data_IF_604001401448
#
_entry.id   IF_604001401448
#
_cell.length_a   1.000
_cell.length_b   1.000
_cell.length_c   1.000
_cell.angle_alpha   90.00
_cell.angle_beta   90.00
_cell.angle_gamma   90.00
#
_symmetry.space_group_name_H-M   'P 1'
#
loop_
_entity.id
_entity.type
_entity.pdbx_description
1 polymer ?
#
# COMPACT_ATOMS: atom_id res chain seq x y z
N UNK A 1 2.55 -10.70 -16.53
CA UNK A 1 3.97 -11.00 -14.95
C UNK A 1 4.71 -10.75 -16.06
N UNK A 2 5.88 -9.78 -15.27
CA UNK A 2 7.35 -9.75 -15.26
C UNK A 2 8.06 -11.17 -15.19
N UNK A 3 9.25 -11.37 -15.95
CA UNK A 3 10.20 -12.51 -16.09
C UNK A 3 10.15 -13.58 -14.46
N UNK A 4 10.93 -14.61 -14.49
CA UNK A 4 10.72 -15.42 -13.44
C UNK A 4 11.94 -14.69 -12.81
N UNK A 5 12.78 -13.97 -13.17
CA UNK A 5 13.95 -13.14 -12.75
C UNK A 5 13.87 -12.31 -11.83
N UNK A 6 12.65 -11.28 -12.38
CA UNK A 6 11.96 -10.30 -11.65
C UNK A 6 11.45 -10.75 -10.16
N UNK A 7 10.61 -11.65 -10.50
CA UNK A 7 10.00 -11.93 -9.22
C UNK A 7 10.65 -12.47 -8.51
N UNK A 8 11.77 -13.45 -9.05
CA UNK A 8 12.59 -14.11 -7.95
C UNK A 8 13.11 -12.71 -7.45
N UNK A 9 14.04 -11.73 -7.65
CA UNK A 9 14.72 -10.86 -7.15
C UNK A 9 13.80 -10.05 -6.01
N UNK A 10 12.39 -10.09 -6.25
CA UNK A 10 10.93 -9.67 -5.66
C UNK A 10 11.00 -10.26 -3.61
N UNK A 11 11.17 -11.85 -4.67
CA UNK A 11 10.69 -12.83 -3.44
C UNK A 11 12.24 -12.67 -2.47
N UNK A 12 13.54 -12.14 -2.73
CA UNK A 12 14.61 -12.13 -2.41
C UNK A 12 14.53 -11.02 -1.38
N UNK A 13 14.01 -10.10 -1.73
CA UNK A 13 13.83 -8.44 -1.14
C UNK A 13 12.94 -8.30 0.06
N UNK A 14 11.61 -9.23 -0.40
CA UNK A 14 10.65 -9.34 1.09
C UNK A 14 11.11 -10.41 2.00
N UNK A 15 11.95 -11.84 1.48
CA UNK A 15 12.34 -12.37 2.39
C UNK A 15 13.29 -12.12 3.98
N UNK A 16 14.30 -10.68 2.72
CA UNK A 16 14.79 -9.79 3.58
C UNK A 16 14.33 -8.98 4.72
N UNK A 17 13.08 -8.06 4.05
CA UNK A 17 12.46 -7.49 4.82
C UNK A 17 11.67 -8.12 6.14
N UNK A 18 11.30 -9.23 5.63
CA UNK A 18 10.56 -10.64 7.01
C UNK A 18 11.69 -10.84 8.05
N UNK A 19 12.51 -10.64 8.04
CA UNK A 19 13.60 -11.46 8.26
C UNK A 19 13.94 -9.92 9.45
N UNK A 20 14.29 -8.55 9.38
CA UNK A 20 14.39 -7.43 9.69
C UNK A 20 13.23 -7.20 10.22
N UNK A 21 11.93 -7.33 10.18
CA UNK A 21 10.86 -6.47 10.97
C UNK A 21 10.45 -7.88 12.14
N UNK A 22 11.30 -9.23 12.38
CA UNK A 22 10.90 -10.36 13.03
C UNK A 22 10.64 -9.84 14.40
N UNK A 23 11.40 -9.16 14.88
CA UNK A 23 11.19 -8.39 16.30
C UNK A 23 10.45 -7.29 16.71
N UNK A 24 10.36 -6.47 15.39
CA UNK A 24 10.12 -5.12 15.58
C UNK A 24 8.00 -5.04 15.00
N UNK A 25 7.82 -5.60 13.96
CA UNK A 25 7.00 -5.47 13.66
C UNK A 25 6.65 -6.97 12.96
N UNK A 26 6.12 -7.94 14.04
CA UNK A 26 5.74 -9.44 13.81
C UNK A 26 4.36 -9.42 12.45
N UNK A 27 2.99 -8.28 12.59
CA UNK A 27 2.44 -8.35 11.50
C UNK A 27 3.27 -8.41 10.30
N UNK A 28 3.89 -7.33 10.06
CA UNK A 28 4.34 -7.19 8.98
C UNK A 28 5.22 -8.20 8.24
N UNK A 29 6.32 -8.91 9.61
CA UNK A 29 6.99 -10.30 9.14
C UNK A 29 5.95 -11.24 8.90
N UNK A 30 4.74 -11.95 9.00
CA UNK A 30 3.84 -12.68 8.69
C UNK A 30 3.83 -12.10 7.38
N UNK A 31 2.94 -11.13 6.99
CA UNK A 31 2.50 -10.70 6.10
C UNK A 31 3.24 -10.82 5.01
N UNK A 32 4.75 -10.62 4.91
CA UNK A 32 5.70 -10.08 4.13
C UNK A 32 5.96 -12.23 4.01
N UNK A 33 5.94 -13.01 4.61
CA UNK A 33 6.17 -14.66 4.58
C UNK A 33 5.19 -14.98 3.72
N UNK A 34 3.53 -14.59 4.13
CA UNK A 34 2.49 -14.99 3.22
C UNK A 34 3.10 -14.52 2.12
N UNK A 35 2.68 -13.56 1.38
CA UNK A 35 2.92 -13.03 0.58
C UNK A 35 4.30 -13.51 -0.73
N UNK A 36 5.38 -13.92 -0.25
CA UNK A 36 6.46 -14.64 -0.65
C UNK A 36 5.74 -16.20 -1.31
N UNK A 37 5.00 -16.77 -0.43
CA UNK A 37 4.61 -18.10 -0.55
C UNK A 37 3.31 -17.95 -1.44
N UNK A 38 2.47 -17.08 -0.99
CA UNK A 38 1.93 -16.65 -2.89
C UNK A 38 2.47 -16.63 -3.80
N UNK A 39 3.39 -15.39 -3.64
CA UNK A 39 4.40 -15.48 -5.22
C UNK A 39 5.11 -16.69 -6.27
N UNK A 40 5.57 -17.51 -5.23
CA UNK A 40 6.61 -18.80 -5.42
C UNK A 40 5.47 -19.93 -5.90
N UNK A 41 4.15 -19.96 -4.85
CA UNK A 41 3.16 -21.21 -5.45
C UNK A 41 2.58 -20.34 -6.65
N UNK A 42 1.98 -19.27 -6.94
CA UNK A 42 1.69 -18.71 -8.27
C UNK A 42 2.45 -18.77 -9.32
N UNK A 43 3.64 -18.60 -9.04
CA UNK A 43 4.67 -19.03 -10.01
C UNK A 43 5.19 -20.43 -10.98
N UNK A 44 4.74 -21.81 -9.77
CA UNK A 44 4.67 -22.74 -10.01
C UNK A 44 3.73 -23.07 -10.39
N UNK A 45 2.17 -22.80 -10.27
CA UNK A 45 1.06 -22.94 -10.73
C UNK A 45 1.23 -22.63 -11.93
N UNK A 46 1.37 -21.22 -12.56
CA UNK A 46 1.84 -20.54 -13.92
C UNK A 46 2.48 -21.83 -14.90
N UNK A 47 3.93 -22.13 -14.21
CA UNK A 47 4.72 -23.00 -14.74
C UNK A 47 4.10 -24.52 -15.40
N UNK A 48 3.08 -24.48 -14.98
CA UNK A 48 3.22 -26.30 -14.78
C UNK A 48 1.51 -26.60 -15.08
N UNK A 49 0.60 -25.34 -15.27
CA UNK A 49 -0.84 -25.40 -15.72
C UNK A 49 -0.84 -24.26 -16.27
N UNK A 50 -0.25 -23.74 -16.92
CA UNK A 50 -0.95 -22.53 -17.38
C UNK A 50 -1.57 -21.33 -17.07
N UNK A 51 -1.86 -21.64 -15.80
CA UNK A 51 -3.37 -21.36 -14.93
C UNK A 51 -2.81 -20.05 -14.05
N UNK A 52 -3.62 -19.05 -14.63
CA UNK A 52 -3.15 -17.91 -13.68
C UNK A 52 -3.62 -18.11 -12.56
N UNK A 53 -2.75 -17.59 -10.96
CA UNK A 53 -2.97 -17.70 -9.61
C UNK A 53 -3.57 -16.71 -9.06
N UNK A 54 -3.85 -15.67 -10.24
CA UNK A 54 -4.32 -14.09 -9.49
C UNK A 54 -5.76 -14.38 -8.46
N UNK A 55 -5.75 -13.69 -7.57
CA UNK A 55 -6.62 -13.80 -6.31
C UNK A 55 -7.03 -15.28 -6.01
N UNK A 56 -6.50 -16.44 -6.03
CA UNK A 56 -6.25 -17.50 -5.52
C UNK A 56 -6.17 -17.41 -3.72
N UNK A 57 -6.95 -17.72 -2.90
CA UNK A 57 -6.61 -17.78 -1.90
C UNK A 57 -5.26 -18.52 -1.44
N UNK A 58 -4.36 -18.62 -0.86
CA UNK A 58 -3.41 -19.42 -0.05
C UNK A 58 -3.79 -21.10 -0.09
N UNK A 59 -4.65 -21.18 0.15
CA UNK A 59 -5.10 -22.25 0.75
C UNK A 59 -5.35 -23.47 -0.60
N UNK A 60 -5.95 -22.87 -1.79
CA UNK A 60 -6.07 -22.96 -2.74
C UNK A 60 -5.18 -23.32 -4.07
N UNK A 61 -3.86 -22.20 -3.49
CA UNK A 61 -2.87 -22.10 -4.16
C UNK A 61 -2.26 -23.44 -3.58
N UNK A 62 -1.73 -23.87 -2.50
CA UNK A 62 -1.17 -24.96 -2.06
C UNK A 62 -2.20 -26.35 -2.67
N UNK A 63 -3.26 -26.41 -2.32
CA UNK A 63 -4.43 -27.35 -3.29
C UNK A 63 -4.02 -27.78 -4.48
N UNK A 64 -3.17 -27.08 -5.49
CA UNK A 64 -3.41 -26.85 -6.49
C UNK A 64 -1.97 -27.04 -7.26
N UNK A 65 -0.73 -26.98 -6.28
CA UNK A 65 0.09 -26.82 -6.52
C UNK A 65 1.30 -28.16 -5.95
N UNK A 66 0.03 -28.72 -4.87
CA UNK A 66 1.01 -30.14 -4.00
C UNK A 66 1.18 -31.04 -5.15
N UNK A 67 0.72 -31.31 -6.54
CA UNK A 67 1.35 -32.47 -7.32
C UNK A 67 2.68 -32.25 -7.76
N UNK A 68 3.04 -30.61 -7.76
CA UNK A 68 4.37 -30.58 -8.04
C UNK A 68 5.57 -29.94 -7.47
N UNK A 69 5.32 -30.05 -5.79
CA UNK A 69 5.78 -29.46 -5.01
C UNK A 69 6.65 -30.55 -4.10
N UNK A 70 7.51 -30.95 -3.42
CA UNK A 70 8.31 -31.42 -2.14
C UNK A 70 7.41 -31.60 -1.03
N UNK A 71 6.99 -32.49 -0.34
CA UNK A 71 6.04 -32.53 0.12
C UNK A 71 6.57 -31.67 1.45
N UNK A 72 8.02 -31.44 1.61
CA UNK A 72 8.09 -30.88 2.79
C UNK A 72 8.08 -29.02 2.66
N UNK A 73 7.72 -28.88 1.41
CA UNK A 73 7.36 -27.43 0.72
C UNK A 73 6.00 -27.09 0.82
N UNK A 74 5.02 -28.40 0.94
CA UNK A 74 3.77 -27.87 1.27
C UNK A 74 3.75 -27.63 2.52
N UNK A 75 4.19 -28.82 3.37
CA UNK A 75 4.16 -28.18 4.97
C UNK A 75 4.68 -26.89 5.51
N UNK A 76 5.45 -26.79 4.55
CA UNK A 76 6.35 -25.16 4.98
C UNK A 76 5.43 -23.90 4.37
N UNK A 77 4.26 -24.23 3.35
CA UNK A 77 3.41 -23.17 2.82
C UNK A 77 1.79 -23.43 3.85
N UNK A 78 1.99 -24.33 4.56
CA UNK A 78 0.73 -24.51 5.46
C UNK A 78 0.87 -23.99 6.86
N UNK A 79 2.79 -24.20 7.20
CA UNK A 79 2.53 -23.60 8.34
C UNK A 79 2.30 -21.94 8.29
N UNK A 80 3.17 -21.33 6.88
CA UNK A 80 3.16 -20.03 6.37
C UNK A 80 1.21 -19.42 6.48
N UNK A 81 0.07 -20.50 5.60
CA UNK A 81 -0.86 -20.32 5.39
C UNK A 81 -1.40 -20.35 7.40
N UNK A 82 -1.33 -20.82 8.71
CA UNK A 82 -1.72 -20.61 9.25
C UNK A 82 -1.63 -19.28 10.17
N UNK A 83 -0.32 -19.06 10.30
CA UNK A 83 0.44 -17.52 10.76
C UNK A 83 0.60 -16.30 10.30
N UNK A 84 0.65 -16.43 8.55
CA UNK A 84 0.52 -15.31 7.90
C UNK A 84 -0.89 -14.68 8.29
N UNK A 85 -2.11 -14.96 8.10
CA UNK A 85 -3.16 -14.69 8.44
C UNK A 85 -3.39 -13.13 9.85
N UNK A 86 -1.92 -13.10 10.62
CA UNK A 86 -1.70 -12.23 11.52
C UNK A 86 -1.16 -10.97 11.05
N UNK A 87 -1.14 -11.07 9.99
CA UNK A 87 -0.54 -9.54 9.41
C UNK A 87 -1.66 -9.12 8.38
N UNK A 88 -2.59 -9.91 7.95
CA UNK A 88 -3.70 -9.65 6.83
C UNK A 88 -5.03 -9.27 7.53
N UNK A 89 -5.41 -9.65 8.47
CA UNK A 89 -6.55 -9.88 9.24
C UNK A 89 -6.53 -8.71 10.55
N UNK A 90 -7.26 -8.50 10.87
CA UNK A 90 -7.46 -7.77 12.69
C UNK A 90 -7.83 -8.88 13.16
N UNK A 91 -6.98 -9.31 14.00
CA UNK A 91 -7.10 -10.29 15.08
C UNK A 91 -7.77 -9.91 16.29
N UNK A 92 -8.66 -8.86 16.23
CA UNK A 92 -9.68 -8.51 17.28
C UNK A 92 -8.27 -8.06 19.08
N UNK A 93 -7.20 -7.99 18.12
CA UNK A 93 -6.25 -7.44 20.17
C UNK A 93 -4.92 -8.63 20.39
N UNK A 94 -5.36 -9.90 19.11
CA UNK A 94 -4.50 -10.64 19.68
C UNK A 94 -3.09 -10.64 18.78
N UNK A 95 -1.97 -11.04 19.33
CA UNK A 95 -0.17 -10.60 19.05
C UNK A 95 -0.22 -12.14 18.78
N UNK A 96 0.53 -12.30 17.62
CA UNK A 96 1.39 -13.37 17.42
C UNK A 96 2.30 -13.85 18.44
N UNK A 97 2.57 -15.00 18.60
CA UNK A 97 3.57 -15.57 19.28
C UNK A 97 4.81 -15.99 18.55
N UNK A 98 5.83 -15.36 19.50
CA UNK A 98 7.38 -15.28 19.09
C UNK A 98 7.77 -17.05 18.46
N UNK A 99 7.50 -18.34 18.83
CA UNK A 99 7.36 -19.36 17.87
C UNK A 99 6.49 -19.07 16.94
N UNK A 100 5.53 -18.67 16.55
CA UNK A 100 4.67 -18.20 15.19
C UNK A 100 5.48 -17.74 14.41
N UNK A 101 6.16 -16.51 14.57
CA UNK A 101 7.15 -15.69 13.81
C UNK A 101 8.21 -16.24 13.32
N UNK A 102 9.04 -17.25 14.09
CA UNK A 102 9.86 -18.04 14.02
C UNK A 102 9.51 -18.98 12.95
N UNK A 103 8.48 -19.70 13.22
CA UNK A 103 8.04 -20.93 12.40
C UNK A 103 8.03 -20.36 11.02
N UNK A 104 7.35 -19.33 10.70
CA UNK A 104 6.90 -18.85 9.21
C UNK A 104 7.94 -18.19 8.49
N UNK A 105 8.75 -17.91 9.30
CA UNK A 105 10.25 -17.11 8.95
C UNK A 105 11.08 -18.33 8.48
N UNK A 106 11.34 -19.62 8.97
CA UNK A 106 11.81 -20.79 9.02
C UNK A 106 11.15 -21.22 7.51
N UNK A 107 10.29 -21.60 7.85
CA UNK A 107 9.63 -22.32 6.62
C UNK A 107 9.17 -21.27 5.15
N UNK A 108 9.51 -19.89 5.47
CA UNK A 108 9.22 -18.42 4.22
C UNK A 108 11.06 -19.35 3.62
N UNK A 109 12.08 -19.18 4.17
CA UNK A 109 13.32 -19.59 3.64
C UNK A 109 13.85 -20.64 3.52
N UNK A 110 12.79 -21.62 3.52
CA UNK A 110 13.24 -23.28 3.32
C UNK A 110 12.63 -23.12 1.69
N UNK A 111 11.64 -22.82 1.60
CA UNK A 111 10.99 -22.40 0.31
C UNK A 111 11.53 -21.56 -0.27
N UNK A 112 11.96 -20.18 -0.06
CA UNK A 112 12.46 -19.00 -0.82
C UNK A 112 13.97 -20.03 -1.14
N UNK A 113 14.79 -20.91 -0.30
CA UNK A 113 16.10 -21.58 -1.47
C UNK A 113 15.55 -22.70 -2.08
N UNK A 114 14.35 -23.78 -2.06
CA UNK A 114 13.80 -24.44 -2.63
C UNK A 114 13.48 -23.67 -4.01
N UNK A 115 12.69 -22.59 -4.18
CA UNK A 115 12.51 -22.16 -5.44
C UNK A 115 13.61 -21.34 -6.12
N UNK A 116 14.75 -20.95 -5.53
CA UNK A 116 15.90 -19.99 -5.81
C UNK A 116 17.15 -20.79 -5.16
N UNK A 117 17.88 -21.52 -5.44
CA UNK A 117 18.98 -22.50 -4.87
C UNK A 117 19.96 -21.07 -4.67
N UNK A 118 20.49 -20.01 -5.50
CA UNK A 118 21.25 -19.52 -5.03
C UNK A 118 20.86 -18.41 -3.79
N UNK A 119 20.10 -18.44 -3.70
CA UNK A 119 19.70 -17.48 -2.49
C UNK A 119 20.49 -18.08 -0.94
N UNK A 120 21.32 -16.91 -0.97
CA UNK A 120 22.20 -17.07 0.21
C UNK A 120 21.29 -16.21 1.42
N UNK A 121 20.74 -17.08 2.47
CA UNK A 121 20.50 -16.12 3.55
C UNK A 121 21.57 -15.02 4.50
N UNK A 122 21.35 -14.08 4.08
CA UNK A 122 22.12 -13.08 4.35
C UNK A 122 22.31 -12.95 6.01
N UNK A 123 23.57 -13.53 6.80
CA UNK A 123 23.14 -13.73 8.43
C UNK A 123 22.29 -11.99 8.77
N UNK A 124 21.44 -11.94 9.47
CA UNK A 124 21.17 -10.79 10.59
C UNK A 124 20.79 -11.45 11.86
N UNK A 125 21.96 -10.90 12.82
CA UNK A 125 21.33 -11.35 14.27
C UNK A 125 20.17 -10.99 14.77
N UNK A 126 19.05 -11.32 15.19
CA UNK A 126 18.18 -11.08 16.13
C UNK A 126 18.48 -10.22 17.17
N UNK A 127 17.47 -8.95 18.12
CA UNK A 127 18.11 -8.29 18.64
C UNK A 127 17.01 -7.92 19.59
N UNK A 128 16.70 -8.28 20.74
CA UNK A 128 15.44 -8.33 21.89
C UNK A 128 15.35 -6.86 22.56
N UNK A 129 14.02 -6.86 22.97
CA UNK A 129 14.09 -5.29 23.61
C UNK A 129 12.68 -5.70 24.14
N UNK A 130 12.72 -5.71 25.52
CA UNK A 130 11.45 -5.45 26.32
C UNK A 130 10.57 -4.07 26.66
N UNK A 131 9.21 -4.27 26.52
CA UNK A 131 8.35 -3.27 26.73
C UNK A 131 7.40 -2.52 28.31
N UNK A 132 7.50 -1.56 27.91
CA UNK A 132 6.91 -1.51 29.68
C UNK A 132 5.58 0.20 29.26
N UNK A 133 4.47 -0.01 29.40
CA UNK A 133 3.52 1.02 29.16
C UNK A 133 3.37 2.23 30.39
N UNK A 134 3.43 3.54 29.92
CA UNK A 134 2.93 4.25 30.66
C UNK A 134 1.94 5.36 30.34
N UNK A 135 1.16 6.24 31.15
CA UNK A 135 -0.64 6.83 30.24
C UNK A 135 0.17 8.56 30.36
N UNK A 136 -0.88 8.64 30.16
CA UNK A 136 -0.51 10.38 29.51
C UNK A 136 -0.93 11.80 30.35
N UNK A 137 0.00 12.72 30.13
CA UNK A 137 -0.86 14.58 29.91
C UNK A 137 -0.40 15.77 29.34
N UNK A 138 -0.80 16.42 28.62
CA UNK A 138 -0.25 17.65 27.42
C UNK A 138 -0.54 19.09 28.05
N UNK A 139 0.51 19.56 27.99
CA UNK A 139 0.31 21.10 27.74
C UNK A 139 1.48 21.94 26.34
N UNK A 140 0.89 23.25 26.46
CA UNK A 140 1.62 23.61 24.66
C UNK A 140 2.80 24.43 24.71
N UNK A 141 3.68 24.35 23.74
CA UNK A 141 4.89 25.23 23.46
C UNK A 141 5.24 25.47 22.24
N UNK A 142 5.41 26.63 22.31
CA UNK A 142 5.38 27.47 21.07
C UNK A 142 6.77 26.95 19.44
N UNK A 143 7.30 25.65 19.60
CA UNK A 143 8.29 25.25 18.75
C UNK A 143 7.73 24.11 18.42
N UNK A 144 7.29 23.62 16.72
CA UNK A 144 6.77 22.41 16.41
C UNK A 144 8.19 21.16 16.74
N UNK A 145 7.22 20.35 17.05
CA UNK A 145 8.50 18.87 17.47
C UNK A 145 9.06 18.89 16.20
N UNK A 146 8.56 19.12 14.50
CA UNK A 146 9.26 18.66 13.61
C UNK A 146 10.72 20.09 13.75
N UNK A 147 10.52 21.31 13.42
CA UNK A 147 11.60 22.36 14.25
C UNK A 147 12.42 21.77 14.80
N UNK A 148 12.21 21.61 16.27
CA UNK A 148 13.43 20.63 17.42
C UNK A 148 13.97 19.30 17.02
N UNK A 149 13.43 18.72 16.13
CA UNK A 149 14.01 17.21 15.70
C UNK A 149 15.24 18.06 14.67
N UNK A 150 14.86 18.90 13.79
CA UNK A 150 15.89 19.55 12.95
C UNK A 150 16.75 20.44 13.82
N UNK A 151 16.57 20.72 14.85
CA UNK A 151 17.63 21.70 15.72
C UNK A 151 18.40 20.58 16.82
N UNK A 152 17.88 19.55 17.05
CA UNK A 152 18.43 18.69 17.71
C UNK A 152 19.50 17.56 16.81
N UNK A 153 19.32 17.29 15.63
CA UNK A 153 19.91 16.56 14.22
C UNK A 153 21.22 17.99 14.71
N UNK A 154 21.30 18.77 14.10
CA UNK A 154 22.31 19.97 14.07
C UNK A 154 23.12 20.05 15.73
N UNK A 155 22.78 20.28 16.77
CA UNK A 155 22.87 20.61 17.85
C UNK A 155 24.33 19.17 18.65
N UNK A 156 23.57 17.81 18.01
CA UNK A 156 24.83 16.96 18.15
C UNK A 156 25.34 16.39 16.95
N UNK A 157 25.93 17.53 15.96
CA UNK A 157 25.86 16.67 14.78
C UNK A 157 26.32 15.34 14.60
N UNK A 158 24.91 15.34 14.17
CA UNK A 158 24.60 13.95 13.76
C UNK A 158 24.79 13.62 12.30
N UNK A 159 25.84 12.46 11.95
CA UNK A 159 26.06 12.54 10.35
C UNK A 159 24.85 10.90 9.71
N UNK A 160 25.47 10.96 8.32
CA UNK A 160 24.09 9.68 7.95
C UNK A 160 25.15 8.82 8.02
N UNK A 161 26.50 8.44 9.17
CA UNK A 161 27.07 7.18 9.67
C UNK A 161 26.57 6.86 10.91
N UNK A 162 25.97 7.90 11.73
CA UNK A 162 25.94 7.95 13.06
C UNK A 162 24.50 7.23 13.41
N UNK A 163 24.37 6.50 14.73
CA UNK A 163 22.97 6.08 14.82
C UNK A 163 22.42 6.81 16.35
N UNK A 164 21.10 7.02 16.21
CA UNK A 164 20.79 7.70 17.28
C UNK A 164 19.45 6.66 17.93
N UNK A 165 18.89 6.65 18.83
CA UNK A 165 17.96 6.12 19.41
C UNK A 165 16.74 6.87 19.60
N UNK A 166 15.59 5.91 19.51
CA UNK A 166 14.24 6.82 20.38
C UNK A 166 14.35 7.11 21.62
N UNK A 167 15.22 6.49 22.53
CA UNK A 167 15.71 7.24 23.84
C UNK A 167 16.08 8.31 23.97
N UNK A 168 17.52 8.31 23.01
CA UNK A 168 18.08 9.54 22.71
C UNK A 168 17.95 11.16 22.37
N UNK A 169 16.79 10.66 21.78
CA UNK A 169 15.79 12.07 20.99
C UNK A 169 14.80 12.48 22.01
N UNK A 170 14.03 11.34 22.43
CA UNK A 170 13.26 11.98 23.96
C UNK A 170 13.94 12.29 25.23
N UNK A 171 15.37 11.71 25.58
CA UNK A 171 16.25 12.56 26.67
C UNK A 171 16.28 14.17 26.24
N UNK A 172 16.70 14.01 24.78
CA UNK A 172 17.00 15.50 24.12
C UNK A 172 16.31 16.66 24.38
N UNK A 173 14.76 15.79 23.96
CA UNK A 173 13.76 16.73 24.28
C UNK A 173 13.11 17.15 25.74
N UNK A 174 13.70 16.29 26.64
CA UNK A 174 12.91 16.71 27.91
C UNK A 174 14.33 17.46 28.46
N UNK A 175 15.69 17.36 28.16
CA UNK A 175 16.65 18.07 28.45
C UNK A 175 16.75 19.58 27.69
N UNK A 176 15.47 20.04 26.40
CA UNK A 176 15.56 21.05 26.25
C UNK A 176 13.90 21.64 26.92
N UNK A 177 13.16 20.88 27.90
CA UNK A 177 12.18 21.54 28.32
C UNK A 177 11.19 21.38 27.49
N UNK A 178 10.96 21.13 26.35
CA UNK A 178 10.31 21.55 25.42
C UNK A 178 8.67 21.21 25.29
N UNK A 179 8.59 20.86 26.45
CA UNK A 179 7.06 20.55 26.67
C UNK A 179 6.02 20.08 25.87
N UNK A 180 6.77 19.08 24.82
CA UNK A 180 5.69 18.52 24.44
C UNK A 180 5.80 17.14 24.52
N UNK A 181 4.56 16.29 24.82
CA UNK A 181 4.59 14.68 24.89
C UNK A 181 5.25 14.17 24.20
N UNK A 182 6.01 12.84 24.64
CA UNK A 182 7.16 12.14 24.64
C UNK A 182 5.96 10.88 23.51
N UNK A 183 4.73 10.72 23.97
CA UNK A 183 3.92 9.92 22.13
C UNK A 183 4.09 10.97 21.42
N UNK A 184 4.11 12.08 21.30
CA UNK A 184 3.77 12.87 20.17
C UNK A 184 5.11 13.51 19.87
N UNK A 185 6.11 13.07 20.20
CA UNK A 185 7.26 13.26 19.85
C UNK A 185 7.92 11.64 19.09
N UNK A 186 7.66 10.74 19.55
CA UNK A 186 7.75 9.72 18.82
C UNK A 186 6.96 9.10 17.80
N UNK A 187 5.79 9.72 17.75
CA UNK A 187 4.94 9.63 16.30
C UNK A 187 5.26 10.86 15.38
N UNK A 188 6.23 11.75 15.86
CA UNK A 188 7.02 12.52 15.13
C UNK A 188 7.93 11.66 14.18
N UNK A 189 8.91 10.92 14.99
CA UNK A 189 10.25 10.43 14.76
C UNK A 189 9.85 9.55 13.84
N UNK A 190 8.31 8.49 13.44
CA UNK A 190 7.99 7.56 13.13
C UNK A 190 7.12 8.37 11.58
N UNK A 191 6.84 9.46 11.76
CA UNK A 191 6.10 9.99 10.29
C UNK A 191 7.64 10.72 9.85
N UNK A 192 8.73 10.81 10.57
CA UNK A 192 10.07 11.51 10.16
C UNK A 192 10.95 10.54 9.20
N UNK A 193 10.28 8.98 9.78
CA UNK A 193 11.06 8.20 8.98
C UNK A 193 11.16 7.49 7.66
N UNK A 194 11.98 7.77 6.75
CA UNK A 194 11.84 7.67 5.09
C UNK A 194 11.77 6.23 5.01
N UNK A 195 11.68 5.29 5.85
CA UNK A 195 11.49 3.91 5.29
C UNK A 195 9.84 3.39 6.23
N UNK A 196 9.59 4.18 6.65
CA UNK A 196 8.69 3.26 8.01
C UNK A 196 7.12 3.55 7.73
N UNK A 197 6.24 2.76 7.68
CA UNK A 197 4.93 2.25 7.07
C UNK A 197 4.09 3.30 7.94
N UNK A 198 4.22 3.78 8.72
CA UNK A 198 3.42 4.84 10.17
C UNK A 198 3.68 5.93 8.98
N UNK A 199 4.69 6.65 8.71
CA UNK A 199 4.81 7.93 8.12
C UNK A 199 3.48 7.82 6.98
N UNK A 200 2.72 7.26 6.39
CA UNK A 200 1.60 6.80 5.47
C UNK A 200 0.56 7.15 6.24
N UNK A 201 0.31 7.41 7.34
CA UNK A 201 -0.66 7.54 7.99
C UNK A 201 -0.71 8.85 8.36
N UNK A 202 0.34 10.25 7.96
CA UNK A 202 0.64 11.50 8.42
C UNK A 202 0.53 12.40 7.25
N UNK A 203 0.29 13.94 7.53
CA UNK A 203 0.86 14.14 6.54
C UNK A 203 1.50 15.31 6.90
N UNK A 204 2.67 14.53 5.58
CA UNK A 204 3.92 15.30 5.50
C UNK A 204 4.18 16.14 4.83
N UNK A 205 5.42 16.94 5.28
CA UNK A 205 5.90 18.86 4.47
C UNK A 205 5.95 18.54 3.31
N UNK A 206 6.08 19.21 2.70
CA UNK A 206 5.78 19.15 1.00
C UNK A 206 7.30 20.02 0.45
N UNK A 207 7.97 20.01 1.45
CA UNK A 207 9.98 20.50 1.06
C UNK A 207 10.23 18.99 1.39
N UNK A 208 10.64 18.48 2.02
CA UNK A 208 10.79 17.60 2.40
C UNK A 208 11.31 17.48 3.74
N UNK A 209 11.31 18.30 4.48
CA UNK A 209 11.82 18.62 5.73
C UNK A 209 11.36 17.21 6.52
N UNK A 210 10.65 16.40 6.29
CA UNK A 210 10.21 15.31 7.43
C UNK A 210 10.67 14.06 6.75
N UNK A 211 11.84 14.29 5.62
CA UNK A 211 12.34 12.66 4.94
C UNK A 211 13.88 12.85 6.11
N UNK A 212 13.89 13.04 6.84
CA UNK A 212 15.12 13.25 7.99
C UNK A 212 15.47 11.93 8.46
N UNK A 213 14.36 10.96 8.89
CA UNK A 213 15.02 9.34 9.21
C UNK A 213 15.04 8.45 8.31
N UNK A 214 16.21 7.56 8.22
CA UNK A 214 16.32 6.41 7.97
C UNK A 214 16.61 5.32 9.06
N UNK A 215 15.34 4.18 9.14
CA UNK A 215 15.24 3.53 10.40
C UNK A 215 16.27 2.28 10.11
N UNK A 216 17.20 2.20 10.95
CA UNK A 216 17.74 1.44 10.90
C UNK A 216 17.82 -0.06 11.11
N UNK A 217 16.52 0.06 12.43
CA UNK A 217 15.84 -0.76 13.48
C UNK A 217 14.72 -0.33 14.35
N UNK A 218 14.34 -0.85 15.05
CA UNK A 218 13.12 -0.48 16.02
C UNK A 218 13.79 0.60 16.85
N UNK A 219 13.39 1.64 16.72
CA UNK A 219 13.97 2.77 17.93
C UNK A 219 15.26 3.70 17.63
N UNK A 220 15.77 2.89 16.45
CA UNK A 220 17.37 3.38 16.13
C UNK A 220 17.39 3.49 14.59
N UNK A 221 18.06 5.13 14.72
CA UNK A 221 17.28 6.06 13.39
C UNK A 221 19.26 6.55 12.95
N UNK A 222 19.27 6.55 11.79
CA UNK A 222 20.48 7.41 10.83
C UNK A 222 19.53 8.97 10.45
N UNK A 223 20.40 9.33 9.54
CA UNK A 223 19.90 10.41 9.26
C UNK A 223 19.88 9.73 7.76
N UNK A 224 18.71 10.31 6.78
CA UNK A 224 18.40 9.58 5.08
C UNK A 224 19.40 10.26 4.75
N UNK A 225 19.89 9.55 3.79
CA UNK A 225 20.90 9.52 2.67
C UNK A 225 20.33 9.42 1.48
N UNK A 226 19.64 10.63 0.68
CA UNK A 226 19.46 10.36 -0.65
C UNK A 226 20.39 9.72 -1.91
N UNK A 227 21.28 9.78 -1.39
CA UNK A 227 22.23 9.35 -2.59
C UNK A 227 22.57 7.70 -2.53
N UNK A 228 22.38 6.90 -1.61
CA UNK A 228 22.30 5.58 -1.10
C UNK A 228 21.19 5.05 -0.59
N UNK A 229 20.03 5.50 0.05
CA UNK A 229 19.05 5.04 0.37
C UNK A 229 18.02 5.10 -0.58
N UNK A 230 16.81 4.18 -0.15
CA UNK A 230 15.96 4.21 -1.51
C UNK A 230 14.93 5.26 -0.91
N UNK A 231 14.33 5.45 -2.11
CA UNK A 231 13.53 6.74 -1.65
C UNK A 231 12.08 6.55 -1.01
N UNK A 232 12.21 7.80 0.22
CA UNK A 232 10.93 7.41 1.14
C UNK A 232 9.84 7.04 0.89
N UNK A 233 9.35 6.08 1.34
CA UNK A 233 8.19 5.32 0.88
C UNK A 233 6.71 6.13 1.05
N UNK A 234 6.08 6.07 0.18
CA UNK A 234 4.72 7.12 -0.26
C UNK A 234 3.64 6.53 0.25
N UNK A 235 3.79 5.22 -0.09
CA UNK A 235 2.58 4.41 0.00
C UNK A 235 2.61 2.87 -0.06
N UNK A 236 1.69 2.46 0.65
CA UNK A 236 1.42 1.20 0.52
C UNK A 236 1.49 0.53 -1.12
N UNK A 237 2.31 -0.54 -1.64
CA UNK A 237 1.57 -1.10 -2.67
C UNK A 237 1.05 -2.19 -2.57
N UNK A 238 -0.15 -2.55 -2.64
CA UNK A 238 -0.90 -3.20 -3.37
C UNK A 238 -0.96 -3.81 -4.46
N UNK A 239 -0.26 -4.97 -4.47
CA UNK A 239 0.94 -5.95 -5.24
C UNK A 239 -0.62 -6.81 -5.74
N UNK A 240 -1.50 -7.24 -5.45
CA UNK A 240 -2.52 -8.29 -5.52
C UNK A 240 -3.75 -7.93 -5.64
N UNK A 241 -4.98 -8.65 -6.28
CA UNK A 241 -6.37 -8.45 -5.82
C UNK A 241 -6.94 -6.95 -6.29
N UNK A 242 -6.26 -5.99 -7.11
CA UNK A 242 -6.93 -4.99 -7.39
C UNK A 242 -7.70 -5.24 -8.77
N UNK A 243 -7.01 -5.84 -9.26
CA UNK A 243 -7.24 -6.63 -10.33
C UNK A 243 -9.04 -6.97 -10.97
N UNK A 244 -9.42 -7.46 -9.65
CA UNK A 244 -10.58 -8.20 -9.64
C UNK A 244 -11.90 -6.65 -8.86
N UNK A 245 -11.07 -5.67 -8.87
CA UNK A 245 -12.27 -4.34 -8.57
C UNK A 245 -12.35 -3.76 -9.42
N UNK A 246 -14.07 -3.03 -9.65
CA UNK A 246 -14.75 -2.45 -9.92
C UNK A 246 -14.72 -0.36 -9.22
N UNK A 247 -13.90 0.10 -8.92
CA UNK A 247 -14.31 1.64 -8.73
C UNK A 247 -15.26 2.50 -9.27
N UNK A 248 -16.31 2.18 -8.70
CA UNK A 248 -17.65 2.93 -8.50
C UNK A 248 -17.21 4.47 -8.09
N UNK A 249 -17.54 5.26 -8.98
CA UNK A 249 -17.21 7.19 -8.76
C UNK A 249 -18.16 7.66 -9.40
N UNK A 250 -18.22 9.10 -8.30
CA UNK A 250 -19.54 9.93 -8.50
C UNK A 250 -19.53 10.66 -9.48
N UNK A 251 -20.36 10.80 -10.41
CA UNK A 251 -19.75 12.03 -11.57
C UNK A 251 -21.28 12.65 -11.28
N UNK A 252 -22.09 12.98 -10.46
CA UNK A 252 -23.28 13.64 -10.52
C UNK A 252 -23.28 14.76 -11.35
N UNK A 253 -22.13 15.62 -10.92
CA UNK A 253 -22.08 17.10 -11.82
C UNK A 253 -20.93 16.72 -12.84
N UNK A 254 -20.10 15.83 -13.15
CA UNK A 254 -19.43 15.65 -14.23
C UNK A 254 -19.40 14.73 -15.12
N UNK A 255 -20.10 13.73 -15.18
CA UNK A 255 -20.09 12.59 -16.14
C UNK A 255 -19.92 13.06 -17.81
N UNK A 256 -20.56 14.19 -18.01
CA UNK A 256 -20.46 14.64 -19.96
C UNK A 256 -18.55 14.83 -19.84
N UNK A 257 -17.89 15.51 -18.97
CA UNK A 257 -16.55 15.87 -19.16
C UNK A 257 -16.20 14.95 -18.52
N UNK A 258 -16.28 13.88 -17.74
CA UNK A 258 -15.43 12.67 -17.37
C UNK A 258 -15.30 11.76 -18.28
N UNK A 259 -16.49 11.41 -19.14
CA UNK A 259 -16.11 10.93 -20.37
C UNK A 259 -15.56 11.29 -21.75
N UNK A 260 -15.77 12.49 -21.82
CA UNK A 260 -15.04 13.26 -23.09
C UNK A 260 -13.43 13.36 -22.75
N UNK A 261 -13.27 13.03 -21.67
CA UNK A 261 -11.61 13.42 -21.46
C UNK A 261 -11.20 11.84 -21.14
N UNK A 262 -11.38 11.04 -20.25
CA UNK A 262 -11.20 10.05 -20.14
C UNK A 262 -10.38 10.22 -18.77
N UNK A 263 -10.83 11.35 -17.83
CA UNK A 263 -9.78 10.97 -16.58
C UNK A 263 -11.16 11.90 -15.47
N UNK A 264 -11.36 11.09 -14.27
CA UNK A 264 -12.25 11.43 -13.30
C UNK A 264 -10.83 12.37 -12.47
N UNK A 265 -11.26 13.47 -11.78
CA UNK A 265 -10.74 14.39 -10.69
C UNK A 265 -11.58 14.52 -9.78
N UNK A 266 -11.18 14.27 -8.34
CA UNK A 266 -11.67 14.45 -7.10
C UNK A 266 -10.42 15.00 -6.23
N UNK A 267 -10.85 15.83 -5.10
CA UNK A 267 -9.93 15.84 -3.92
C UNK A 267 -9.04 14.55 -3.29
N UNK A 268 -7.87 14.82 -2.95
CA UNK A 268 -7.63 13.50 -2.36
C UNK A 268 -7.00 13.94 -0.65
N UNK A 269 -8.35 13.60 -0.18
CA UNK A 269 -8.30 13.84 0.97
C UNK A 269 -8.96 12.42 1.89
N UNK A 270 -8.32 12.24 3.15
CA UNK A 270 -8.89 11.17 4.26
C UNK A 270 -10.26 10.61 3.65
N UNK A 271 -10.66 9.61 4.26
CA UNK A 271 -12.28 9.02 4.15
C UNK A 271 -12.38 8.77 2.70
N UNK A 272 -14.02 9.56 2.42
CA UNK A 272 -14.81 9.06 1.04
C UNK A 272 -13.94 9.67 0.09
N UNK A 273 -12.63 10.05 -0.03
CA UNK A 273 -11.73 10.51 -1.01
C UNK A 273 -10.77 9.05 -1.18
N UNK A 274 -10.71 8.41 0.05
CA UNK A 274 -9.64 7.25 -0.86
C UNK A 274 -10.13 6.29 -1.46
N UNK A 275 -9.46 6.65 -2.79
CA UNK A 275 -9.68 5.76 -4.24
C UNK A 275 -8.88 4.42 -4.17
N UNK A 276 -9.22 3.32 -4.26
CA UNK A 276 -8.48 2.16 -3.61
C UNK A 276 -8.12 1.74 -5.72
N UNK A 277 -6.44 1.20 -5.54
CA UNK A 277 -6.41 0.43 -6.65
C UNK A 277 -7.41 -0.68 -7.29
N UNK A 278 -7.48 -0.26 -8.45
CA UNK A 278 -8.77 -1.05 -9.29
C UNK A 278 -8.37 -1.47 -10.84
N UNK A 279 -9.20 -2.45 -11.48
CA UNK A 279 -8.96 -2.81 -12.78
C UNK A 279 -10.16 -1.83 -13.69
N UNK A 280 -10.98 -1.54 -12.96
CA UNK A 280 -12.02 -1.00 -13.72
C UNK A 280 -12.81 0.32 -12.89
N UNK A 281 -13.34 0.98 -13.55
CA UNK A 281 -13.96 2.36 -12.92
C UNK A 281 -15.34 2.47 -13.51
N UNK A 282 -16.45 2.82 -13.11
CA UNK A 282 -17.76 3.35 -12.96
C UNK A 282 -18.08 4.65 -12.99
N UNK A 283 -18.75 4.85 -13.64
CA UNK A 283 -19.30 5.83 -13.43
C UNK A 283 -20.51 6.35 -13.28
N UNK A 284 -20.91 7.09 -11.77
CA UNK A 284 -22.38 6.59 -11.41
C UNK A 284 -22.88 8.03 -11.06
N UNK A 285 -23.64 8.11 -12.09
CA UNK A 285 -24.86 9.35 -11.75
C UNK A 285 -26.36 8.86 -11.13
N UNK A 286 -27.45 9.47 -10.90
CA UNK A 286 -28.66 9.27 -10.60
C UNK A 286 -29.32 7.69 -10.60
N UNK A 287 -28.48 7.27 -9.63
CA UNK A 287 -28.68 6.04 -9.05
C UNK A 287 -28.42 4.70 -9.96
N UNK A 288 -27.62 5.13 -10.83
CA UNK A 288 -27.22 4.11 -12.02
C UNK A 288 -25.48 4.44 -12.50
N UNK A 289 -24.69 3.09 -12.40
CA UNK A 289 -23.42 3.17 -13.10
C UNK A 289 -24.10 3.43 -14.65
N UNK A 290 -23.94 4.36 -15.54
CA UNK A 290 -23.93 4.77 -16.75
C UNK A 290 -23.02 3.91 -17.73
N UNK A 291 -21.69 3.67 -16.96
CA UNK A 291 -20.30 3.35 -18.14
C UNK A 291 -19.47 2.95 -17.16
N UNK A 292 -19.07 2.02 -17.59
CA UNK A 292 -17.85 1.34 -16.70
C UNK A 292 -16.54 1.43 -18.16
N UNK A 293 -15.36 1.62 -17.54
CA UNK A 293 -13.80 1.56 -18.27
C UNK A 293 -12.42 1.17 -17.81
N UNK A 294 -11.67 0.48 -18.39
CA UNK A 294 -10.28 0.16 -17.89
C UNK A 294 -9.37 1.20 -17.54
N UNK A 295 -8.90 1.47 -16.43
CA UNK A 295 -7.94 1.85 -15.80
C UNK A 295 -6.79 2.08 -15.81
N UNK A 296 -5.97 3.13 -16.70
CA UNK A 296 -4.94 3.23 -16.86
C UNK A 296 -3.85 3.62 -15.47
N UNK A 297 -3.95 4.52 -14.60
CA UNK A 297 -3.25 5.00 -13.98
C UNK A 297 -3.85 5.79 -12.96
N UNK A 298 -3.51 5.91 -11.40
CA UNK A 298 -3.74 7.08 -11.26
C UNK A 298 -2.52 8.12 -10.70
N UNK A 299 -3.25 9.21 -10.98
CA UNK A 299 -2.46 10.65 -10.29
C UNK A 299 -2.50 11.43 -9.40
N UNK A 300 -1.44 11.84 -8.76
CA UNK A 300 -1.93 12.98 -7.28
C UNK A 300 -0.55 14.22 -7.61
N UNK A 301 -1.73 15.41 -7.42
CA UNK A 301 -1.26 16.56 -7.39
C UNK A 301 -1.28 17.47 -6.23
N UNK A 302 -0.26 17.76 -5.60
CA UNK A 302 -0.46 17.97 -4.00
C UNK A 302 -0.68 20.01 -3.83
N UNK A 303 -0.15 20.38 -4.39
CA UNK A 303 -0.51 21.84 -4.89
C UNK A 303 -0.72 22.56 -6.55
N UNK A 304 -0.59 23.72 -6.52
CA UNK A 304 -0.70 24.26 -7.94
C UNK A 304 0.83 23.53 -9.22
N UNK A 305 1.67 23.61 -8.28
CA UNK A 305 2.97 23.64 -8.34
C UNK A 305 3.67 22.32 -8.84
N UNK A 306 2.64 21.15 -8.54
CA UNK A 306 3.10 19.87 -8.36
C UNK A 306 2.82 19.14 -9.81
N UNK A 307 3.78 18.54 -10.45
CA UNK A 307 4.58 18.11 -11.60
C UNK A 307 3.24 16.77 -11.75
N UNK A 308 2.83 16.62 -10.86
CA UNK A 308 1.95 15.25 -11.05
C UNK A 308 2.67 13.88 -10.16
N UNK A 309 2.19 13.12 -9.73
CA UNK A 309 3.17 12.01 -8.53
C UNK A 309 1.78 10.26 -9.55
N UNK A 310 2.02 9.53 -10.02
CA UNK A 310 1.63 8.33 -10.09
C UNK A 310 1.96 7.72 -9.10
N UNK A 311 0.86 7.01 -8.38
CA UNK A 311 0.48 6.85 -7.34
C UNK A 311 0.84 5.02 -8.17
N UNK A 312 -0.61 4.56 -8.91
CA UNK A 312 -0.14 3.23 -9.59
C UNK A 312 -0.50 3.61 -10.66
N UNK A 313 0.23 2.44 -11.71
CA UNK A 313 -0.29 2.56 -13.26
C UNK A 313 -0.06 0.88 -13.32
N UNK A 314 -1.75 0.89 -14.14
CA UNK A 314 -2.10 -0.40 -14.10
C UNK A 314 -1.20 -0.98 -16.01
N UNK A 315 -0.66 -0.22 -16.40
CA UNK A 315 -0.45 -0.92 -18.12
C UNK A 315 0.93 -0.54 -17.99
N UNK A 316 1.64 -0.40 -19.43
CA UNK A 316 3.03 0.11 -19.85
C UNK A 316 2.74 1.11 -20.76
N UNK A 317 1.93 2.25 -20.13
CA UNK A 317 2.00 3.29 -20.97
C UNK A 317 3.13 4.51 -20.06
N UNK A 318 3.49 5.12 -21.02
CA UNK A 318 4.69 6.26 -20.40
C UNK A 318 4.13 7.11 -19.61
N UNK A 319 4.40 7.03 -18.33
CA UNK A 319 4.57 7.92 -17.24
C UNK A 319 4.16 9.48 -17.86
N UNK A 320 5.31 9.98 -18.79
CA UNK A 320 5.17 11.57 -19.54
C UNK A 320 3.49 11.42 -20.00
N UNK A 321 3.19 10.79 -20.83
CA UNK A 321 1.76 10.65 -21.33
C UNK A 321 0.45 10.69 -20.48
N UNK A 322 1.13 10.30 -19.74
CA UNK A 322 -0.16 9.91 -18.33
C UNK A 322 -0.21 11.04 -17.29
N UNK A 323 1.30 11.71 -16.97
CA UNK A 323 0.73 12.78 -16.64
C UNK A 323 0.49 13.83 -17.03
N UNK A 324 1.20 14.34 -18.66
CA UNK A 324 0.74 15.49 -19.45
C UNK A 324 -1.14 15.35 -19.92
N UNK A 325 -1.65 13.90 -19.77
CA UNK A 325 -3.08 13.75 -19.79
C UNK A 325 -4.12 14.09 -18.35
N UNK A 326 -3.13 13.95 -17.34
CA UNK A 326 -3.85 14.37 -16.18
C UNK A 326 -3.87 15.79 -15.82
N UNK A 327 -2.65 16.46 -16.39
CA UNK A 327 -2.53 17.54 -16.03
C UNK A 327 -3.45 18.68 -17.15
N UNK A 328 -3.36 18.33 -18.37
CA UNK A 328 -4.60 18.69 -19.31
C UNK A 328 -5.79 18.61 -18.71
N UNK A 329 -6.06 17.72 -18.04
CA UNK A 329 -7.40 17.58 -17.11
C UNK A 329 -7.37 18.61 -16.32
N UNK A 330 -6.50 18.57 -15.31
CA UNK A 330 -6.05 19.46 -14.33
C UNK A 330 -7.04 20.92 -14.35
N UNK A 331 -6.15 21.51 -15.86
CA UNK A 331 -5.80 22.65 -16.12
C UNK A 331 -6.95 23.26 -16.46
N UNK A 332 -8.32 22.36 -17.23
CA UNK A 332 -9.17 22.88 -17.84
C UNK A 332 -10.34 22.57 -16.82
N UNK A 333 -10.25 21.90 -15.95
CA UNK A 333 -11.27 21.61 -15.21
C UNK A 333 -11.98 22.76 -14.01
N UNK A 334 -13.18 23.39 -14.02
CA UNK A 334 -13.78 24.04 -12.98
C UNK A 334 -13.84 22.78 -11.87
N UNK A 335 -12.92 23.80 -10.77
CA UNK A 335 -13.11 23.23 -9.26
C UNK A 335 -13.64 24.54 -8.46
N UNK A 336 -13.96 25.48 -8.82
CA UNK A 336 -14.62 26.59 -7.99
C UNK A 336 -15.75 25.92 -6.41
N UNK A 337 -16.22 24.84 -7.02
CA UNK A 337 -17.26 24.67 -6.10
C UNK A 337 -16.68 23.57 -5.02
N UNK A 338 -15.12 23.09 -4.61
CA UNK A 338 -14.35 22.50 -4.31
C UNK A 338 -14.06 23.30 -3.07
N UNK A 339 -13.99 23.05 -2.14
CA UNK A 339 -14.09 23.85 -0.30
C UNK A 339 -12.58 23.79 -0.61
N UNK A 340 -11.54 22.93 -1.27
CA UNK A 340 -9.90 23.67 -1.64
C UNK A 340 -10.25 22.81 -2.67
N UNK A 341 -8.76 23.57 -3.62
CA UNK A 341 -8.50 23.15 -4.56
C UNK A 341 -7.16 22.44 -5.13
N UNK A 342 -6.77 22.07 -3.87
CA UNK A 342 -5.43 21.01 -3.58
C UNK A 342 -5.59 20.22 -2.01
N UNK A 343 -5.44 19.18 -2.07
CA UNK A 343 -4.50 17.93 -3.05
C UNK A 343 -5.51 17.72 -4.29
N UNK A 344 -5.33 17.32 -4.96
CA UNK A 344 -6.16 16.72 -6.22
C UNK A 344 -5.65 15.15 -6.55
N UNK A 345 -6.41 14.62 -6.80
CA UNK A 345 -6.10 13.11 -7.86
C UNK A 345 -7.42 13.21 -9.09
N UNK A 346 -6.55 12.31 -10.16
CA UNK A 346 -6.90 11.89 -11.43
C UNK A 346 -6.78 10.08 -11.72
N UNK A 347 -8.10 9.98 -11.84
CA UNK A 347 -8.01 8.39 -12.69
C UNK A 347 -7.89 8.76 -14.09
N UNK A 348 -7.18 8.21 -14.56
CA UNK A 348 -6.91 8.17 -16.28
C UNK A 348 -7.49 6.95 -16.71
N UNK A 349 -8.37 6.62 -17.39
CA UNK A 349 -9.31 5.38 -17.76
C UNK A 349 -9.10 5.12 -19.52
N UNK A 350 -10.09 4.28 -20.12
CA UNK A 350 -9.80 3.72 -21.47
C UNK A 350 -11.31 2.99 -21.66
N UNK A 351 -11.17 2.87 -23.17
CA UNK A 351 -12.39 1.64 -23.31
C UNK A 351 -13.83 2.05 -22.75
N UNK A 352 -14.64 3.05 -22.85
CA UNK A 352 -15.67 3.10 -22.29
C UNK A 352 -16.75 2.49 -22.85
N UNK A 353 -16.94 1.60 -22.24
CA UNK A 353 -19.09 0.83 -22.49
C UNK A 353 -19.76 1.28 -22.04
N UNK A 354 -21.16 1.87 -21.99
CA UNK A 354 -22.56 2.32 -21.81
C UNK A 354 -23.08 0.71 -21.07
N UNK A 355 -23.53 0.87 -19.51
CA UNK A 355 -24.21 0.18 -19.08
C UNK A 355 -25.33 0.82 -18.37
N UNK A 356 -26.11 -0.28 -17.54
CA UNK A 356 -27.11 0.23 -17.28
C UNK A 356 -27.28 -0.74 -15.74
N UNK A 357 -25.70 -0.51 -14.63
CA UNK A 357 -26.11 -0.98 -13.22
C UNK A 357 -26.52 -0.33 -12.39
N UNK A 358 -27.68 -0.80 -11.94
CA UNK A 358 -28.46 0.46 -10.90
C UNK A 358 -28.19 0.02 -9.39
N UNK A 359 -28.41 0.92 -8.37
CA UNK A 359 -28.99 0.64 -6.98
C UNK A 359 -30.29 1.89 -6.60
N UNK A 360 -31.13 0.66 -5.82
CA UNK A 360 -32.22 1.79 -5.01
C UNK A 360 -32.18 2.96 -4.30
N UNK A 361 -30.83 2.70 -3.52
CA UNK A 361 -30.46 3.54 -2.67
C UNK A 361 -29.43 4.62 -2.94
N UNK A 362 -29.49 5.88 -3.31
CA UNK A 362 -28.33 6.63 -4.07
C UNK A 362 -26.95 6.47 -2.91
N UNK A 363 -25.90 6.78 -3.61
CA UNK A 363 -25.00 6.33 -2.73
C UNK A 363 -24.58 7.62 -2.20
N UNK A 364 -24.19 7.38 -0.57
CA UNK A 364 -24.01 8.43 0.02
C UNK A 364 -22.43 8.88 -0.28
N UNK A 365 -21.20 7.85 -0.46
CA UNK A 365 -19.89 8.20 -0.69
C UNK A 365 -19.85 8.68 -1.75
N UNK A 366 -18.09 9.25 -2.13
CA UNK A 366 -17.75 9.70 -3.32
C UNK A 366 -17.02 8.61 -4.43
N UNK A 367 -16.90 7.65 -3.72
CA UNK A 367 -16.56 6.66 -4.22
C UNK A 367 -17.25 4.84 -3.90
N UNK A 368 -17.10 3.71 -4.79
CA UNK A 368 -17.24 2.33 -3.53
C UNK A 368 -16.64 1.79 -4.55
N UNK A 369 -16.43 0.67 -3.84
CA UNK A 369 -15.88 -0.50 -4.81
C UNK A 369 -16.71 -2.04 -4.92
N UNK A 370 -16.54 -2.45 -5.69
CA UNK A 370 -17.05 -3.66 -6.19
C UNK A 370 -16.00 -5.12 -6.80
N UNK A 371 -16.05 -6.03 -6.08
CA UNK A 371 -15.68 -7.34 -6.72
C UNK A 371 -16.20 -8.16 -8.55
N UNK A 372 -15.47 -7.85 -8.86
CA UNK A 372 -15.75 -8.45 -10.15
C UNK A 372 -14.02 -9.67 -10.92
N UNK A 373 -14.26 -10.35 -10.28
CA UNK A 373 -13.53 -11.49 -10.14
C UNK A 373 -13.66 -12.46 -11.54
N UNK A 374 -14.91 -12.36 -11.80
CA UNK A 374 -14.94 -13.22 -13.19
C UNK A 374 -15.01 -12.55 -14.19
N UNK A 375 -14.81 -11.39 -14.30
CA UNK A 375 -15.10 -10.88 -15.70
C UNK A 375 -13.08 -10.37 -16.28
N UNK A 376 -12.81 -11.06 -17.67
CA UNK A 376 -11.72 -10.72 -17.86
C UNK A 376 -11.32 -10.14 -18.51
N UNK A 377 -12.16 -9.33 -18.93
CA UNK A 377 -11.79 -7.19 -19.98
C UNK A 377 -13.47 -6.90 -19.70
N UNK A 378 -13.40 -5.99 -20.45
CA UNK A 378 -14.39 -4.36 -20.09
C UNK A 378 -15.90 -5.26 -20.76
N UNK A 379 -15.52 -5.55 -21.96
CA UNK A 379 -16.93 -5.89 -22.46
C UNK A 379 -17.60 -7.11 -21.78
N UNK A 380 -17.34 -8.00 -21.20
CA UNK A 380 -17.23 -8.75 -20.79
C UNK A 380 -17.82 -8.49 -19.02
N UNK A 381 -17.23 -7.50 -18.29
CA UNK A 381 -17.77 -7.08 -17.25
C UNK A 381 -18.73 -5.90 -17.46
N UNK A 382 -19.09 -5.52 -18.64
CA UNK A 382 -20.74 -4.62 -19.12
C UNK A 382 -21.66 -5.75 -19.59
N UNK A 383 -21.53 -6.68 -20.22
CA UNK A 383 -22.57 -7.35 -20.47
C UNK A 383 -22.72 -8.59 -19.23
N UNK A 384 -21.75 -8.47 -17.97
CA UNK A 384 -22.33 -9.55 -17.12
C UNK A 384 -22.95 -8.47 -15.75
N UNK A 385 -22.83 -6.99 -15.50
CA UNK A 385 -23.39 -5.94 -14.94
C UNK A 385 -24.42 -5.33 -15.28
N UNK A 386 -25.03 -5.42 -16.40
CA UNK A 386 -25.67 -4.45 -17.25
C UNK A 386 -27.38 -5.27 -16.97
N UNK A 387 -28.30 -4.15 -17.07
CA UNK A 387 -29.82 -4.50 -16.33
C UNK A 387 -29.37 -4.92 -14.67
N UNK A 388 -28.61 -5.36 -13.88
CA UNK A 388 -28.50 -5.69 -12.64
C UNK A 388 -28.19 -4.77 -12.12
N UNK A 389 -29.23 -5.11 -10.54
CA UNK A 389 -28.81 -4.30 -9.83
C UNK A 389 -27.65 -4.42 -8.54
N UNK A 390 -27.23 -3.49 -8.03
CA UNK A 390 -26.29 -3.61 -6.67
C UNK A 390 -26.49 -4.68 -5.90
N UNK A 391 -27.53 -4.78 -5.06
CA UNK A 391 -27.66 -6.08 -4.57
C UNK A 391 -27.36 -7.23 -4.81
N UNK A 392 -28.14 -7.72 -6.19
CA UNK A 392 -28.08 -9.00 -6.69
C UNK A 392 -26.61 -8.88 -7.19
N UNK A 393 -25.84 -8.25 -7.52
CA UNK A 393 -24.24 -8.63 -8.18
C UNK A 393 -23.34 -8.62 -7.04
N UNK A 394 -23.81 -8.32 -5.34
CA UNK A 394 -23.01 -8.75 -4.30
C UNK A 394 -23.23 -10.27 -3.96
N UNK A 395 -24.66 -10.93 -4.47
CA UNK A 395 -25.10 -12.16 -4.06
C UNK A 395 -24.21 -12.92 -5.02
N UNK A 396 -23.73 -12.62 -6.04
CA UNK A 396 -23.18 -13.29 -7.39
C UNK A 396 -21.65 -13.44 -7.41
N UNK A 397 -20.93 -12.13 -6.68
CA UNK A 397 -19.21 -12.31 -6.23
C UNK A 397 -18.86 -12.24 -5.17
N UNK A 398 -19.93 -12.75 -4.21
CA UNK A 398 -19.27 -13.46 -2.88
C UNK A 398 -19.30 -15.12 -2.87
#
# INVERSE_FOLDING_TARGET
MGGREELTNTVHLFHQQARQYADADPPSTLNKCRIIVEMVLGQILFENKERNPQGMPLDKLITQTQDFLPQQMIAHSRVVQAYGNFGSHYQMGESPSNAAILSCLAATAELTKWFDPSHMPMESEPVHVEEKEVEDESTETSETIRALMQTMVKEKEITYEDTISIREIREWFETKESGHKMSSITTHVQMMTTNGETRLFHELAKDGSDELFFRIRKGQYRLYNPSVDPKPIMEIEQFSGWENNLLIVNTAKSLEEVKSEMVYLSPNRAGNYKLKRSRFIGLYRNKSVQYVGEIIAKVTFRNEKSRGYIWWNNTKDSEKEIIQKAVSRLNGCDRSDWGEQFPVQAIIFKNLTEVNFTTTKPMQNNNRVFPVKSAENIEQLAEMIDGINWNQWLDTEN
#
